data_IF_255392097307
#
_entry.id   IF_255392097307
#
_cell.length_a   1.000
_cell.length_b   1.000
_cell.length_c   1.000
_cell.angle_alpha   90.00
_cell.angle_beta   90.00
_cell.angle_gamma   90.00
#
_symmetry.space_group_name_H-M   'P 1'
#
loop_
_entity.id
_entity.type
_entity.pdbx_description
1 polymer ?
#
# COMPACT_ATOMS: atom_id res chain seq x y z
N UNK A 1 -27.20 11.53 1.99
CA UNK A 1 -26.84 12.50 1.31
C UNK A 1 -26.60 13.86 2.55
N UNK A 2 -27.01 13.92 3.56
CA UNK A 2 -26.71 15.25 4.39
C UNK A 2 -24.82 15.25 4.80
N UNK A 3 -24.16 14.14 4.68
CA UNK A 3 -22.85 14.31 5.32
C UNK A 3 -21.97 14.56 3.92
N UNK A 4 -22.40 14.11 2.29
CA UNK A 4 -21.92 14.88 1.66
C UNK A 4 -22.09 16.39 0.89
N UNK A 5 -23.40 16.69 1.12
CA UNK A 5 -23.68 18.39 1.51
C UNK A 5 -22.57 18.95 2.14
N UNK A 6 -22.84 18.72 3.28
CA UNK A 6 -21.56 18.88 4.61
C UNK A 6 -19.96 19.39 3.59
N UNK A 7 -19.77 17.88 3.11
CA UNK A 7 -18.33 18.72 2.45
C UNK A 7 -17.79 19.22 1.78
N UNK A 8 -19.18 19.62 0.86
CA UNK A 8 -18.40 20.64 0.03
C UNK A 8 -18.56 22.18 0.17
N UNK A 9 -18.64 22.33 1.36
CA UNK A 9 -18.68 23.75 1.87
C UNK A 9 -17.65 24.42 2.57
N UNK A 10 -16.27 23.08 2.75
CA UNK A 10 -15.14 23.12 2.88
C UNK A 10 -14.38 23.24 2.04
N UNK A 11 -13.79 24.76 2.07
CA UNK A 11 -12.96 25.00 0.28
C UNK A 11 -11.70 24.09 0.87
N UNK A 12 -11.22 24.15 -0.28
CA UNK A 12 -10.19 22.92 -0.77
C UNK A 12 -9.27 23.58 -0.08
N UNK A 13 -8.16 23.13 1.04
CA UNK A 13 -6.84 23.91 0.58
C UNK A 13 -6.21 23.28 -0.05
N UNK A 14 -5.95 23.69 -0.93
CA UNK A 14 -5.11 23.25 -2.27
C UNK A 14 -4.54 24.93 -2.71
N UNK A 15 -3.28 24.79 -1.66
CA UNK A 15 -2.08 25.82 -1.75
C UNK A 15 -1.59 25.55 -3.05
N UNK A 16 -0.91 26.61 -3.75
CA UNK A 16 -0.62 25.89 -4.91
C UNK A 16 0.86 25.42 -4.88
N UNK A 17 0.97 23.88 -5.46
CA UNK A 17 1.82 22.89 -5.08
C UNK A 17 2.88 23.37 -5.78
N UNK A 18 4.28 23.01 -5.24
CA UNK A 18 5.25 23.61 -5.85
C UNK A 18 5.69 22.15 -6.60
N UNK A 19 6.61 22.72 -7.97
CA UNK A 19 6.79 21.36 -8.75
C UNK A 19 7.20 20.27 -7.95
N UNK A 20 8.30 20.41 -6.84
CA UNK A 20 8.84 19.69 -6.13
C UNK A 20 8.24 18.86 -4.87
N UNK A 21 6.87 19.13 -5.21
CA UNK A 21 6.11 18.29 -4.38
C UNK A 21 5.48 17.76 -5.08
N UNK A 22 4.92 17.85 -6.12
CA UNK A 22 4.46 16.97 -7.28
C UNK A 22 5.16 16.34 -7.76
N UNK A 23 6.52 16.05 -7.95
CA UNK A 23 7.82 15.23 -7.75
C UNK A 23 7.67 14.48 -7.37
N UNK A 24 7.83 14.68 -5.62
CA UNK A 24 7.59 14.00 -4.50
C UNK A 24 6.65 12.89 -3.98
N UNK A 25 4.97 13.62 -4.79
CA UNK A 25 3.93 12.55 -4.38
C UNK A 25 4.44 11.52 -5.44
N UNK A 26 4.53 12.00 -6.90
CA UNK A 26 4.80 10.81 -7.68
C UNK A 26 5.82 9.92 -7.84
N UNK A 27 7.09 10.24 -7.01
CA UNK A 27 8.17 9.25 -6.44
C UNK A 27 7.72 8.47 -5.65
N UNK A 28 6.84 9.27 -4.67
CA UNK A 28 6.26 8.04 -3.63
C UNK A 28 5.63 7.19 -4.11
N UNK A 29 4.07 6.91 -4.82
CA UNK A 29 3.74 6.43 -5.68
C UNK A 29 3.86 5.17 -6.58
N UNK A 30 5.09 5.98 -7.59
CA UNK A 30 6.35 4.74 -7.73
C UNK A 30 6.84 3.74 -7.22
N UNK A 31 7.48 4.34 -5.62
CA UNK A 31 8.20 3.49 -4.96
C UNK A 31 6.78 2.42 -4.36
N UNK A 32 5.98 2.96 -3.97
CA UNK A 32 4.50 2.16 -3.42
C UNK A 32 4.11 0.67 -4.58
N UNK A 33 4.34 1.13 -6.00
CA UNK A 33 4.23 0.44 -6.74
C UNK A 33 5.41 -0.67 -7.15
N UNK A 34 6.23 -0.10 -7.02
CA UNK A 34 7.30 -0.87 -7.40
C UNK A 34 7.16 -1.81 -6.52
N UNK A 35 7.35 -1.50 -4.67
CA UNK A 35 6.62 -2.45 -3.65
C UNK A 35 5.93 -3.34 -3.57
N UNK A 36 4.91 -2.81 -4.65
CA UNK A 36 3.68 -3.83 -4.59
C UNK A 36 3.52 -5.19 -5.71
N UNK A 37 4.55 -4.55 -6.66
CA UNK A 37 4.98 -5.54 -7.65
C UNK A 37 6.05 -6.56 -7.57
N UNK A 38 7.21 -5.86 -6.46
CA UNK A 38 8.19 -6.80 -6.33
C UNK A 38 7.40 -8.10 -4.97
N UNK A 39 6.93 -7.63 -4.55
CA UNK A 39 5.65 -8.21 -3.72
C UNK A 39 4.89 -9.80 -4.31
N UNK A 40 4.24 -9.01 -5.11
CA UNK A 40 3.07 -9.98 -6.41
C UNK A 40 4.34 -11.01 -7.24
N UNK A 41 5.37 -10.39 -7.66
CA UNK A 41 6.19 -11.28 -8.56
C UNK A 41 7.13 -11.83 -8.24
N UNK A 42 7.61 -11.80 -6.85
CA UNK A 42 8.62 -12.38 -6.13
C UNK A 42 9.78 -12.06 -6.15
N UNK A 43 10.69 -10.04 -6.18
CA UNK A 43 11.27 -9.80 -6.46
C UNK A 43 12.02 -10.49 -7.48
N UNK A 44 13.36 -10.37 -7.70
CA UNK A 44 14.49 -10.97 -8.27
C UNK A 44 14.37 -10.73 -10.30
N UNK A 45 13.49 -9.55 -10.70
CA UNK A 45 13.56 -9.65 -12.18
C UNK A 45 15.35 -9.29 -12.87
N UNK A 46 16.46 -9.03 -11.93
CA UNK A 46 17.38 -9.08 -12.53
C UNK A 46 18.62 -10.47 -12.88
N UNK A 47 17.59 -11.45 -11.89
CA UNK A 47 18.15 -12.87 -11.71
C UNK A 47 17.91 -13.65 -13.18
N UNK A 48 18.75 -14.60 -13.48
CA UNK A 48 18.59 -15.20 -14.40
C UNK A 48 17.68 -15.78 -14.19
N UNK A 49 16.45 -16.29 -15.60
CA UNK A 49 15.15 -17.06 -15.33
C UNK A 49 15.31 -18.30 -14.73
N UNK A 50 16.18 -19.22 -14.78
CA UNK A 50 15.99 -20.41 -14.20
C UNK A 50 16.43 -20.32 -12.57
N UNK A 51 17.08 -19.40 -12.18
CA UNK A 51 17.02 -19.25 -10.74
C UNK A 51 15.98 -18.88 -10.40
N UNK A 52 15.33 -17.98 -11.03
CA UNK A 52 13.93 -17.13 -10.60
C UNK A 52 13.05 -18.24 -10.30
N UNK A 53 12.98 -19.68 -11.67
CA UNK A 53 11.88 -20.40 -11.51
C UNK A 53 12.32 -21.31 -10.04
N UNK A 54 13.16 -21.92 -9.81
CA UNK A 54 13.88 -22.60 -8.61
C UNK A 54 13.15 -21.79 -7.45
N UNK A 55 13.56 -20.73 -7.33
CA UNK A 55 13.36 -19.52 -5.92
C UNK A 55 11.64 -19.58 -6.02
N UNK A 56 10.95 -19.62 -7.04
CA UNK A 56 9.69 -19.10 -7.03
C UNK A 56 8.75 -21.20 -7.31
N UNK A 57 8.73 -21.41 -6.39
CA UNK A 57 8.46 -22.33 -5.76
C UNK A 57 6.56 -22.67 -5.30
N UNK A 58 5.76 -23.51 -5.33
CA UNK A 58 4.20 -23.50 -4.80
C UNK A 58 4.46 -22.85 -3.17
N UNK A 59 5.31 -23.13 -2.22
CA UNK A 59 5.18 -22.61 -1.06
C UNK A 59 5.09 -21.15 -1.12
N UNK A 60 6.13 -20.11 -2.16
CA UNK A 60 6.34 -19.05 -1.67
C UNK A 60 5.63 -18.57 -2.82
N UNK A 61 4.89 -18.99 -3.78
CA UNK A 61 3.49 -18.50 -4.27
C UNK A 61 2.10 -17.94 -3.21
N UNK A 62 2.16 -19.58 -2.33
CA UNK A 62 1.04 -19.49 -1.70
C UNK A 62 1.52 -18.70 -0.31
N UNK A 63 2.75 -18.21 -0.04
CA UNK A 63 2.66 -17.73 0.76
C UNK A 63 2.68 -15.65 0.33
N UNK A 64 2.93 -15.65 -0.86
CA UNK A 64 2.70 -14.52 -1.59
C UNK A 64 0.89 -14.42 -1.69
N UNK A 65 0.19 -15.00 -2.27
CA UNK A 65 -1.30 -15.05 -1.81
C UNK A 65 -1.82 -14.57 -0.29
N UNK A 66 -1.32 -15.58 0.90
CA UNK A 66 -1.39 -14.93 1.81
C UNK A 66 -0.81 -13.47 2.02
N UNK A 67 -0.32 -13.26 1.85
CA UNK A 67 0.85 -11.82 2.46
C UNK A 67 -0.26 -11.09 1.33
N UNK A 68 -0.71 -10.88 0.42
CA UNK A 68 -1.94 -9.80 0.35
C UNK A 68 -3.02 -9.80 -0.03
N UNK A 69 -3.55 -11.17 0.80
CA UNK A 69 -4.70 -11.20 1.53
C UNK A 69 -4.47 -10.52 3.19
N UNK A 70 -2.92 -10.46 3.55
CA UNK A 70 -3.18 -9.81 4.89
C UNK A 70 -2.67 -8.38 4.31
N UNK A 71 -2.36 -7.85 3.43
CA UNK A 71 -2.22 -6.49 3.36
C UNK A 71 -3.76 -5.76 2.58
N UNK A 72 -4.66 -6.67 2.11
CA UNK A 72 -6.25 -6.18 1.54
C UNK A 72 -6.66 -6.06 3.57
N UNK A 73 -6.79 -7.32 3.68
CA UNK A 73 -7.28 -7.18 5.13
C UNK A 73 -6.85 -6.00 6.24
N UNK A 74 -5.38 -5.83 6.17
CA UNK A 74 -5.22 -4.71 6.70
C UNK A 74 -5.66 -2.91 6.06
N UNK A 75 -5.65 -3.06 5.10
CA UNK A 75 -6.25 -1.51 4.29
C UNK A 75 -7.56 -1.20 4.15
N UNK A 76 -8.81 -2.47 4.86
CA UNK A 76 -10.08 -2.20 4.84
C UNK A 76 -10.42 -1.28 5.92
N UNK A 77 -9.59 -1.87 7.36
CA UNK A 77 -9.80 -0.78 8.79
C UNK A 77 -9.07 0.19 8.47
N UNK A 78 -8.24 0.25 7.85
CA UNK A 78 -7.30 1.75 8.36
C UNK A 78 -8.16 2.19 7.27
N UNK A 79 -8.94 2.37 5.67
CA UNK A 79 -9.42 2.79 5.14
C UNK A 79 -10.78 3.38 5.97
N UNK A 80 -11.32 2.87 6.72
CA UNK A 80 -12.54 2.96 7.68
C UNK A 80 -12.28 4.09 8.67
N UNK A 81 -11.32 3.77 9.47
CA UNK A 81 -10.86 4.50 10.57
C UNK A 81 -10.69 5.95 9.98
N UNK A 82 -10.01 5.86 8.87
CA UNK A 82 -9.38 7.28 7.99
C UNK A 82 -10.37 7.79 7.70
N UNK A 83 -11.81 7.48 6.79
CA UNK A 83 -12.86 8.24 6.80
C UNK A 83 -13.31 8.61 8.02
N UNK A 84 -14.05 7.83 9.01
CA UNK A 84 -13.94 7.93 10.20
C UNK A 84 -13.66 9.70 10.44
N UNK A 85 -12.36 9.42 10.62
CA UNK A 85 -11.36 10.75 11.11
C UNK A 85 -11.63 11.82 10.00
N UNK A 86 -11.74 11.19 9.11
CA UNK A 86 -11.74 12.75 7.72
C UNK A 86 -13.34 13.46 7.95
N UNK A 87 -14.45 12.68 8.63
CA UNK A 87 -15.69 13.01 8.77
C UNK A 87 -16.09 14.17 9.87
N UNK A 88 -14.58 14.07 11.09
CA UNK A 88 -14.76 14.71 11.92
C UNK A 88 -13.54 15.97 11.85
N UNK A 89 -12.68 15.74 11.32
CA UNK A 89 -12.08 16.76 10.90
C UNK A 89 -11.33 17.64 9.66
N UNK A 90 -10.61 18.64 9.25
CA UNK A 90 -10.02 18.85 8.01
C UNK A 90 -9.00 17.93 7.63
N UNK A 91 -9.00 16.78 7.50
CA UNK A 91 -7.46 16.33 7.07
C UNK A 91 -7.32 16.32 5.25
N UNK A 92 -5.98 16.15 5.25
CA UNK A 92 -5.87 16.24 3.55
C UNK A 92 -6.33 14.82 3.07
N UNK A 93 -6.93 15.12 1.67
CA UNK A 93 -7.30 13.63 1.34
C UNK A 93 -5.96 12.53 1.48
N UNK A 94 -4.63 13.15 0.63
CA UNK A 94 -3.49 12.68 0.27
C UNK A 94 -3.10 12.28 1.65
N UNK A 95 -2.89 12.40 2.72
CA UNK A 95 -2.42 11.83 3.83
C UNK A 95 -3.18 10.80 4.31
N UNK A 96 -4.63 10.62 3.96
CA UNK A 96 -5.24 9.47 4.34
C UNK A 96 -5.27 7.91 3.55
N UNK A 97 -4.91 8.55 1.86
CA UNK A 97 -4.60 7.66 1.30
C UNK A 97 -2.98 7.09 1.66
N UNK A 98 -2.30 8.16 2.17
CA UNK A 98 -0.90 7.40 2.03
C UNK A 98 -1.05 6.47 3.39
N UNK A 99 -1.55 6.94 4.59
CA UNK A 99 -1.24 5.66 5.69
C UNK A 99 -2.54 4.62 5.01
N UNK A 100 -3.59 4.33 4.65
CA UNK A 100 -3.85 3.28 4.06
C UNK A 100 -2.68 2.60 3.22
N UNK A 101 -2.62 3.18 1.97
CA UNK A 101 -1.03 2.45 1.43
C UNK A 101 0.24 1.98 2.06
N UNK A 102 0.22 2.82 2.93
CA UNK A 102 1.41 2.39 4.03
C UNK A 102 1.53 0.81 5.24
N UNK A 103 0.38 1.23 5.41
CA UNK A 103 -0.11 0.61 6.44
C UNK A 103 -0.61 -0.95 5.94
N UNK A 104 -1.37 -0.92 4.76
CA UNK A 104 -1.33 -2.47 3.83
C UNK A 104 -0.29 -2.82 3.15
N UNK A 105 0.80 -2.04 2.49
CA UNK A 105 2.01 -2.65 2.21
C UNK A 105 3.25 -3.51 3.22
N UNK A 106 3.21 -2.93 4.47
CA UNK A 106 3.78 -2.85 5.68
C UNK A 106 3.04 -4.24 5.94
N UNK A 107 1.73 -4.50 6.62
CA UNK A 107 1.29 -5.85 6.51
C UNK A 107 1.14 -6.53 5.64
N UNK A 108 1.56 -6.40 4.47
CA UNK A 108 1.69 -7.18 3.22
C UNK A 108 3.27 -8.28 3.59
N UNK A 109 4.32 -7.17 3.56
CA UNK A 109 5.83 -7.25 3.44
C UNK A 109 6.18 -7.96 4.57
N UNK A 110 5.72 -7.88 6.06
CA UNK A 110 5.76 -7.98 7.23
C UNK A 110 5.21 -9.54 7.51
N UNK A 111 4.08 -9.89 6.95
CA UNK A 111 3.47 -11.12 6.47
C UNK A 111 4.34 -12.01 5.91
N UNK A 112 4.48 -11.67 4.36
CA UNK A 112 5.71 -12.71 3.38
C UNK A 112 6.41 -12.85 4.12
N UNK A 113 6.87 -11.81 4.67
CA UNK A 113 9.15 -12.47 5.27
C UNK A 113 8.68 -13.23 5.99
N UNK A 114 7.10 -12.88 7.29
CA UNK A 114 7.32 -13.96 8.18
C UNK A 114 6.93 -15.56 7.89
N UNK A 115 6.17 -15.58 7.08
CA UNK A 115 5.46 -17.12 6.15
C UNK A 115 6.79 -17.45 5.89
N UNK A 116 7.88 -16.77 4.83
CA UNK A 116 9.02 -17.22 4.29
C UNK A 116 10.07 -17.83 5.21
N UNK A 117 9.84 -16.77 6.31
CA UNK A 117 11.41 -17.05 7.32
C UNK A 117 11.10 -18.84 7.47
N UNK A 118 9.56 -18.97 8.20
CA UNK A 118 9.07 -20.11 8.97
C UNK A 118 8.96 -21.47 7.89
N UNK A 119 9.40 -20.66 6.45
CA UNK A 119 9.25 -21.84 6.08
C UNK A 119 10.51 -22.69 5.35
N UNK A 120 11.98 -22.12 5.68
CA UNK A 120 12.92 -22.20 5.75
C UNK A 120 14.04 -22.64 6.94
N UNK A 121 13.05 -22.35 8.10
CA UNK A 121 13.51 -23.11 9.47
C UNK A 121 12.87 -24.07 9.32
#
# INVERSE_FOLDING_TARGET
>A
MIIFAAQSTLLPVDMPKRVVEFVGLVAWLAMAQMLMLVLTTGGLWLRDPQVRQLVDDEVTRANRARAMEWGFSAAVPVAIVGALIASLTRMPAVFGFRMVVLISLFAAIDRFVRLERAALG
#
